data_IF_209880832293
#
_entry.id   IF_209880832293
#
_cell.length_a   1.000
_cell.length_b   1.000
_cell.length_c   1.000
_cell.angle_alpha   90.00
_cell.angle_beta   90.00
_cell.angle_gamma   90.00
#
_symmetry.space_group_name_H-M   'P 1'
#
loop_
_entity.id
_entity.type
_entity.pdbx_description
1 polymer ?
#
# COMPACT_ATOMS: atom_id res chain seq x y z
N UNK A 1 -7.99 -11.43 32.30
CA UNK A 1 -9.05 -11.83 31.22
C UNK A 1 -9.09 -11.86 30.54
N UNK A 2 -9.68 -13.44 29.47
CA UNK A 2 -9.13 -13.18 28.16
C UNK A 2 -10.47 -12.16 27.51
N UNK A 3 -9.95 -11.87 26.18
CA UNK A 3 -10.18 -10.47 25.64
C UNK A 3 -12.05 -11.36 25.01
N UNK A 4 -12.78 -11.00 25.61
CA UNK A 4 -14.19 -11.19 24.78
C UNK A 4 -13.78 -10.69 23.43
N UNK A 5 -13.88 -11.91 22.60
CA UNK A 5 -14.07 -11.64 21.19
C UNK A 5 -15.84 -11.53 21.12
N UNK A 6 -16.37 -10.11 21.65
CA UNK A 6 -17.56 -9.83 20.75
C UNK A 6 -17.29 -9.26 19.04
N UNK A 7 -18.03 -10.57 18.60
CA UNK A 7 -18.35 -10.49 17.18
C UNK A 7 -18.31 -9.26 16.31
N UNK A 8 -17.66 -7.99 15.98
CA UNK A 8 -18.13 -6.97 15.25
C UNK A 8 -19.50 -6.90 14.33
N UNK A 9 -20.12 -6.57 14.28
CA UNK A 9 -20.93 -6.06 13.33
C UNK A 9 -20.87 -5.12 12.89
N UNK A 10 -20.71 -5.22 11.54
CA UNK A 10 -21.36 -3.81 10.81
C UNK A 10 -22.04 -4.22 9.31
N UNK A 11 -22.68 -3.42 9.28
CA UNK A 11 -23.46 -3.72 7.82
C UNK A 11 -23.03 -2.89 6.91
N UNK A 12 -22.96 -3.54 5.66
CA UNK A 12 -22.13 -2.91 4.06
C UNK A 12 -22.71 -1.45 4.07
N UNK A 13 -22.10 -0.63 3.76
CA UNK A 13 -22.51 0.40 3.34
C UNK A 13 -23.31 0.69 2.13
N UNK A 14 -24.62 0.50 1.72
CA UNK A 14 -25.14 0.62 1.11
C UNK A 14 -25.54 1.96 0.29
N UNK A 15 -24.84 3.09 0.72
CA UNK A 15 -25.27 4.77 0.83
C UNK A 15 -26.73 5.32 0.38
N UNK A 16 -27.08 4.49 1.51
CA UNK A 16 -28.22 4.97 1.97
C UNK A 16 -28.34 5.33 3.55
N UNK A 17 -27.70 4.89 3.87
CA UNK A 17 -27.06 5.21 5.54
C UNK A 17 -26.63 6.60 5.92
N UNK A 18 -26.43 7.12 7.11
CA UNK A 18 -25.58 8.14 7.43
C UNK A 18 -24.14 7.61 7.27
N UNK A 19 -23.60 7.85 5.73
CA UNK A 19 -21.74 8.04 5.98
C UNK A 19 -21.25 8.56 7.04
N UNK A 20 -21.95 9.60 8.01
CA UNK A 20 -21.22 9.93 9.15
C UNK A 20 -20.99 8.89 10.22
N UNK A 21 -22.19 8.24 10.36
CA UNK A 21 -22.56 7.07 11.52
C UNK A 21 -21.61 6.09 10.96
N UNK A 22 -21.90 5.75 9.84
CA UNK A 22 -21.06 4.46 9.11
C UNK A 22 -19.49 4.67 9.46
N UNK A 23 -19.06 5.82 9.20
CA UNK A 23 -17.69 6.33 9.12
C UNK A 23 -17.24 6.25 10.47
N UNK A 24 -18.03 6.85 11.55
CA UNK A 24 -17.63 6.76 12.80
C UNK A 24 -17.44 4.92 13.56
N UNK A 25 -18.24 4.64 12.86
CA UNK A 25 -18.42 2.94 13.48
C UNK A 25 -17.07 2.14 13.25
N UNK A 26 -16.57 2.71 11.98
CA UNK A 26 -15.48 2.44 11.24
C UNK A 26 -14.12 2.33 12.15
N UNK A 27 -14.73 3.75 12.22
CA UNK A 27 -12.59 4.65 12.70
C UNK A 27 -13.17 3.87 14.17
N UNK A 28 -14.07 3.83 14.63
CA UNK A 28 -13.93 3.11 16.53
C UNK A 28 -13.32 1.90 16.41
N UNK A 29 -13.79 1.07 15.20
CA UNK A 29 -13.06 -0.35 15.25
C UNK A 29 -11.79 -0.42 14.88
N UNK A 30 -10.97 0.45 14.03
CA UNK A 30 -9.82 0.91 13.93
C UNK A 30 -8.87 0.98 15.12
N UNK A 31 -9.91 1.62 15.91
CA UNK A 31 -9.27 2.50 17.15
C UNK A 31 -8.89 1.31 18.11
N UNK A 32 -9.93 0.68 18.46
CA UNK A 32 -9.85 -0.60 19.36
C UNK A 32 -8.77 -2.12 18.67
N UNK A 33 -8.31 -2.01 17.39
CA UNK A 33 -7.86 -2.90 16.70
C UNK A 33 -6.47 -1.99 16.82
N UNK A 34 -6.29 -1.16 17.31
CA UNK A 34 -4.94 0.00 17.16
C UNK A 34 -4.25 0.44 16.01
N UNK A 35 -5.13 0.45 14.71
CA UNK A 35 -5.07 1.01 13.55
C UNK A 35 -5.33 2.04 13.34
N UNK A 36 -5.97 2.75 13.74
CA UNK A 36 -6.51 4.38 14.27
C UNK A 36 -5.43 5.50 13.78
N UNK A 37 -4.14 5.36 14.27
CA UNK A 37 -2.85 6.00 14.96
C UNK A 37 -2.42 6.17 13.13
N UNK A 38 -2.55 5.13 12.37
CA UNK A 38 -1.94 5.21 11.08
C UNK A 38 -2.77 5.94 10.05
N UNK A 39 -4.04 6.47 10.45
CA UNK A 39 -4.93 7.31 9.86
C UNK A 39 -4.39 8.69 10.29
N UNK A 40 -4.00 8.93 11.58
CA UNK A 40 -3.62 10.30 12.29
C UNK A 40 -2.35 11.07 11.84
N UNK A 41 -1.40 10.18 11.15
CA UNK A 41 -0.28 10.92 10.57
C UNK A 41 -0.49 11.59 9.67
N UNK A 42 -1.63 12.01 8.74
CA UNK A 42 -1.60 12.67 7.65
C UNK A 42 -2.39 14.30 7.80
N UNK A 43 -3.12 14.40 9.37
CA UNK A 43 -3.74 15.43 9.79
C UNK A 43 -3.16 16.29 10.27
N UNK A 44 -1.39 16.27 10.80
CA UNK A 44 -0.39 16.91 11.90
C UNK A 44 0.59 17.49 10.60
N UNK A 45 0.18 17.26 9.26
CA UNK A 45 1.07 17.35 8.06
C UNK A 45 0.71 18.77 7.20
N UNK A 46 -0.86 18.20 6.79
CA UNK A 46 -1.61 19.06 5.91
C UNK A 46 -1.29 20.81 6.79
N UNK A 47 -1.79 20.48 8.09
CA UNK A 47 -1.60 22.03 8.94
C UNK A 47 -0.38 22.51 9.23
N UNK A 48 0.91 21.38 8.91
CA UNK A 48 2.10 22.45 8.41
C UNK A 48 2.49 23.24 6.82
N UNK A 49 1.50 22.42 5.87
CA UNK A 49 1.51 23.04 4.87
C UNK A 49 1.16 24.59 4.54
N UNK A 50 -0.52 24.31 4.78
CA UNK A 50 -0.89 25.67 4.65
C UNK A 50 -0.18 26.84 5.61
N UNK A 51 0.31 26.91 7.16
CA UNK A 51 0.80 28.10 7.38
C UNK A 51 2.31 28.57 6.16
N UNK A 52 2.52 27.44 5.56
CA UNK A 52 3.95 28.34 4.73
C UNK A 52 4.01 28.66 3.79
N UNK A 53 2.76 28.47 2.97
CA UNK A 53 2.15 29.32 1.75
C UNK A 53 2.39 31.15 1.74
N UNK A 54 1.93 31.12 3.29
CA UNK A 54 1.97 32.89 3.34
C UNK A 54 3.33 33.50 3.34
N UNK A 55 4.54 32.69 3.00
CA UNK A 55 5.62 33.54 2.61
C UNK A 55 6.78 33.22 1.84
N UNK A 56 6.29 32.77 0.31
CA UNK A 56 7.22 32.46 -0.40
C UNK A 56 7.21 33.97 -1.47
N UNK A 57 8.28 34.49 -1.02
CA UNK A 57 8.93 35.99 -2.01
C UNK A 57 9.96 35.49 -2.75
N UNK A 58 10.62 34.43 -3.06
CA UNK A 58 11.79 34.60 -3.79
C UNK A 58 11.70 32.88 -4.55
N UNK A 59 12.46 32.94 -5.95
CA UNK A 59 12.46 32.10 -6.86
C UNK A 59 13.14 31.18 -6.31
N UNK A 60 14.48 31.09 -5.37
CA UNK A 60 15.11 29.75 -4.72
C UNK A 60 14.19 29.12 -3.68
N UNK A 61 13.71 30.25 -2.96
CA UNK A 61 13.04 29.48 -2.16
C UNK A 61 11.74 28.50 -2.68
N UNK A 62 11.38 29.05 -4.21
CA UNK A 62 10.22 28.15 -4.56
C UNK A 62 10.62 27.41 -4.96
N UNK A 63 11.94 26.96 -5.88
CA UNK A 63 12.55 26.08 -6.26
C UNK A 63 12.77 24.85 -5.08
N UNK A 64 13.28 25.16 -3.87
CA UNK A 64 13.51 24.57 -2.95
C UNK A 64 11.92 24.02 -2.59
N UNK A 65 11.07 24.50 -2.41
CA UNK A 65 10.17 24.06 -1.80
C UNK A 65 9.41 22.88 -2.77
N UNK A 66 9.42 22.89 -3.96
CA UNK A 66 9.60 22.21 -5.03
C UNK A 66 9.71 20.92 -5.23
N UNK A 67 11.17 21.15 -4.77
CA UNK A 67 11.45 19.77 -4.29
C UNK A 67 11.44 19.21 -3.12
N UNK A 68 11.03 20.04 -2.20
CA UNK A 68 10.27 19.22 -0.96
C UNK A 68 9.09 18.81 -1.04
N UNK A 69 8.30 19.58 -1.42
CA UNK A 69 6.99 18.68 -2.04
C UNK A 69 6.78 17.75 -3.11
N UNK A 70 7.57 17.13 -3.62
CA UNK A 70 8.00 16.07 -4.46
C UNK A 70 8.53 15.05 -3.90
N UNK A 71 9.41 15.47 -2.91
CA UNK A 71 10.15 14.24 -1.74
C UNK A 71 8.79 14.46 -0.67
N UNK A 72 8.11 15.01 -0.57
CA UNK A 72 6.69 15.09 0.56
C UNK A 72 6.02 14.20 0.14
N UNK A 73 5.38 14.50 -1.18
CA UNK A 73 4.16 13.92 -2.10
C UNK A 73 4.68 12.54 -1.97
N UNK A 74 6.38 12.53 -2.40
CA UNK A 74 6.34 10.88 -2.37
C UNK A 74 6.55 9.88 -1.07
N UNK A 75 6.74 10.87 0.18
CA UNK A 75 6.64 9.85 1.33
C UNK A 75 5.17 10.15 2.06
N UNK A 76 4.61 10.67 1.77
CA UNK A 76 3.11 10.82 2.05
C UNK A 76 2.45 9.89 2.56
N UNK A 77 1.52 9.60 3.90
CA UNK A 77 0.40 8.85 4.21
C UNK A 77 -0.24 8.27 2.62
N UNK A 78 -0.72 9.00 2.04
CA UNK A 78 -2.12 8.33 1.05
C UNK A 78 -0.81 8.04 -0.29
N UNK A 79 0.65 8.41 -0.27
CA UNK A 79 0.93 7.65 -1.58
C UNK A 79 2.35 6.17 -0.73
N UNK A 80 1.93 5.97 0.85
CA UNK A 80 2.44 5.09 0.83
C UNK A 80 1.66 4.04 1.15
N UNK A 81 0.50 4.65 1.17
CA UNK A 81 -0.62 3.07 1.29
C UNK A 81 -1.22 3.20 0.11
N UNK A 82 -0.93 3.61 -1.00
CA UNK A 82 -1.25 3.85 -2.40
C UNK A 82 -0.17 2.90 -2.98
N UNK A 83 1.11 2.85 -2.96
CA UNK A 83 1.92 1.69 -3.33
C UNK A 83 1.74 0.63 -2.79
N UNK A 84 1.71 0.61 -1.32
CA UNK A 84 1.53 -0.76 -0.65
C UNK A 84 -0.20 -1.22 -1.46
N UNK A 85 -1.21 -1.03 -1.39
CA UNK A 85 -1.80 -1.36 -2.35
C UNK A 85 -2.34 -1.68 -3.50
N UNK A 86 -1.16 -0.74 -4.11
CA UNK A 86 -0.77 -1.49 -5.61
C UNK A 86 -0.22 -2.47 -5.94
N UNK A 87 0.59 -2.70 -4.33
CA UNK A 87 1.85 -4.30 -4.10
C UNK A 87 0.79 -5.44 -4.44
N UNK A 88 -0.12 -4.84 -3.20
CA UNK A 88 -0.72 -6.16 -2.52
C UNK A 88 -1.71 -6.57 -3.61
N UNK A 89 -1.97 -5.65 -4.45
CA UNK A 89 -3.24 -6.05 -5.41
C UNK A 89 -2.60 -6.15 -7.00
N UNK A 90 -1.09 -6.10 -6.95
CA UNK A 90 -0.44 -6.72 -8.57
C UNK A 90 -1.14 -7.88 -9.10
N UNK A 91 -1.50 -7.93 -10.21
CA UNK A 91 -1.55 -8.89 -11.27
C UNK A 91 -1.07 -9.29 -12.64
N UNK A 92 -0.24 -9.89 -13.01
CA UNK A 92 -0.08 -9.43 -14.50
C UNK A 92 -1.19 -9.19 -15.33
N UNK A 93 -0.65 -8.54 -16.59
CA UNK A 93 -1.57 -8.55 -17.29
C UNK A 93 -1.11 -9.18 -18.38
N UNK A 94 -2.48 -10.25 -18.90
CA UNK A 94 -2.39 -11.54 -19.78
C UNK A 94 -2.17 -10.57 -21.20
N UNK A 95 -2.13 -9.10 -21.28
CA UNK A 95 -1.83 -8.66 -22.89
C UNK A 95 -0.55 -8.26 -23.17
N UNK A 96 0.59 -8.31 -22.25
CA UNK A 96 2.06 -8.22 -21.88
C UNK A 96 2.36 -9.40 -21.95
N UNK A 97 3.92 -8.94 -22.02
CA UNK A 97 4.46 -10.62 -22.22
C UNK A 97 5.17 -10.45 -20.71
N UNK A 98 6.04 -11.45 -20.53
CA UNK A 98 5.94 -11.56 -19.06
C UNK A 98 7.22 -11.06 -18.34
N UNK A 99 8.15 -10.42 -19.59
CA UNK A 99 9.57 -9.32 -19.21
C UNK A 99 8.73 -8.06 -19.02
N UNK A 100 7.75 -7.51 -19.52
CA UNK A 100 7.26 -5.93 -18.84
C UNK A 100 6.56 -6.40 -18.03
N UNK A 101 5.93 -7.17 -17.42
CA UNK A 101 5.30 -7.50 -16.43
C UNK A 101 6.30 -7.26 -15.00
N UNK A 102 7.20 -8.38 -15.26
CA UNK A 102 8.35 -8.00 -14.32
C UNK A 102 8.54 -7.02 -14.21
N UNK A 103 9.18 -6.40 -14.98
CA UNK A 103 9.65 -5.08 -15.16
C UNK A 103 9.14 -3.81 -14.49
N UNK A 104 7.42 -3.99 -14.42
CA UNK A 104 6.33 -3.65 -14.12
C UNK A 104 6.82 -4.22 -12.41
N UNK A 105 6.50 -4.79 -12.07
CA UNK A 105 7.02 -5.06 -10.62
C UNK A 105 7.82 -4.72 -10.09
N UNK A 106 9.51 -5.00 -10.53
CA UNK A 106 10.41 -4.53 -10.10
C UNK A 106 10.65 -2.70 -9.94
N UNK A 107 9.78 -2.13 -10.82
CA UNK A 107 9.76 -0.86 -10.75
C UNK A 107 8.65 -0.50 -9.60
N UNK A 108 7.50 -1.06 -9.53
CA UNK A 108 6.95 -1.09 -8.08
C UNK A 108 7.66 -1.18 -6.92
N UNK A 109 8.64 -2.68 -6.57
CA UNK A 109 9.79 -2.62 -5.64
C UNK A 109 10.62 -1.17 -5.52
N UNK A 110 10.87 -0.85 -6.58
CA UNK A 110 11.71 0.55 -6.40
C UNK A 110 10.89 1.60 -5.75
N UNK A 111 9.98 1.78 -6.30
CA UNK A 111 9.21 2.61 -5.79
C UNK A 111 9.21 2.98 -4.62
N UNK A 112 8.60 1.55 -3.90
CA UNK A 112 8.22 1.52 -1.92
C UNK A 112 9.81 1.60 -1.72
N UNK A 113 10.90 0.77 -2.22
CA UNK A 113 11.95 1.31 -1.64
C UNK A 113 12.85 2.66 -1.62
N UNK A 114 12.62 3.80 -2.46
CA UNK A 114 12.92 4.96 -2.47
C UNK A 114 12.05 5.44 -0.94
N UNK A 115 10.93 5.26 -0.96
CA UNK A 115 10.34 5.60 0.35
C UNK A 115 10.63 4.59 1.74
N UNK A 116 11.42 4.08 1.56
CA UNK A 116 12.12 2.95 2.93
C UNK A 116 11.37 2.08 3.43
N UNK A 117 10.55 1.66 2.19
CA UNK A 117 9.21 0.53 2.52
C UNK A 117 10.05 -0.68 1.76
N UNK A 118 10.84 -1.28 3.03
CA UNK A 118 11.10 -2.88 2.26
C UNK A 118 10.52 -3.88 2.60
N UNK A 119 10.15 -4.35 1.48
CA UNK A 119 9.44 -5.80 1.38
C UNK A 119 10.25 -6.51 1.43
N UNK A 120 9.95 -7.80 1.94
CA UNK A 120 10.74 -9.15 2.34
C UNK A 120 10.86 -9.82 0.99
N UNK A 121 12.28 -10.50 0.50
CA UNK A 121 12.07 -11.11 -0.82
C UNK A 121 11.12 -12.72 -0.50
N UNK A 122 10.66 -12.83 0.84
CA UNK A 122 9.36 -13.86 0.55
C UNK A 122 7.86 -13.31 0.40
N UNK A 123 7.43 -12.06 0.78
CA UNK A 123 6.34 -11.60 0.35
C UNK A 123 6.44 -11.07 -1.27
N UNK A 124 7.84 -10.31 -1.61
CA UNK A 124 7.80 -10.05 -2.64
C UNK A 124 7.54 -11.70 -3.89
N UNK A 125 8.28 -12.50 -3.34
CA UNK A 125 7.87 -13.90 -4.44
C UNK A 125 6.28 -14.43 -3.85
N UNK A 126 6.01 -14.21 -2.87
CA UNK A 126 4.58 -14.92 -2.18
C UNK A 126 3.58 -14.10 -3.40
N UNK A 127 4.01 -12.33 -3.77
CA UNK A 127 3.26 -11.93 -4.34
C UNK A 127 3.47 -11.81 -5.78
N UNK A 128 4.55 -11.98 -6.27
CA UNK A 128 5.04 -12.20 -7.54
C UNK A 128 3.90 -13.64 -8.00
N UNK A 129 4.21 -14.64 -7.58
CA UNK A 129 3.29 -15.79 -7.52
C UNK A 129 1.89 -15.47 -7.55
N UNK A 130 1.47 -15.13 -6.27
CA UNK A 130 -0.17 -14.98 -6.67
C UNK A 130 -0.60 -14.14 -7.80
N UNK A 131 0.63 -12.86 -8.37
CA UNK A 131 -0.09 -12.53 -9.92
C UNK A 131 0.54 -12.90 -11.20
N UNK A 132 0.53 -14.30 -10.87
CA UNK A 132 0.38 -14.89 -12.34
C UNK A 132 -0.73 -15.38 -13.07
N UNK A 133 -0.55 -15.24 -14.07
CA UNK A 133 -2.06 -15.47 -15.11
C UNK A 133 -2.48 -17.29 -14.35
N UNK A 134 -3.57 -17.72 -14.82
CA UNK A 134 -4.67 -18.90 -14.21
C UNK A 134 -3.57 -19.91 -15.63
N UNK A 135 -3.14 -19.74 -16.78
CA UNK A 135 -2.00 -20.59 -17.51
C UNK A 135 -0.95 -21.09 -16.63
N UNK A 136 -0.71 -20.21 -15.49
CA UNK A 136 0.88 -21.29 -14.76
C UNK A 136 0.43 -21.19 -13.60
N UNK A 137 -0.74 -21.32 -13.06
CA UNK A 137 -1.74 -22.07 -11.71
C UNK A 137 -0.97 -23.48 -11.49
N UNK A 138 -0.90 -24.29 -12.70
CA UNK A 138 0.18 -25.30 -12.21
C UNK A 138 1.67 -25.53 -11.73
N UNK A 139 2.19 -24.79 -12.26
CA UNK A 139 3.47 -23.67 -12.21
C UNK A 139 3.50 -23.70 -10.38
N UNK A 140 2.40 -22.84 -9.97
CA UNK A 140 2.37 -21.97 -9.04
C UNK A 140 2.57 -23.11 -7.92
N UNK A 141 1.54 -24.05 -8.07
CA UNK A 141 1.54 -25.11 -7.17
C UNK A 141 2.46 -25.94 -6.89
N UNK A 142 3.24 -26.37 -7.65
CA UNK A 142 4.54 -27.13 -7.93
C UNK A 142 5.81 -26.32 -7.03
N UNK A 143 5.99 -24.85 -7.09
CA UNK A 143 6.51 -24.21 -6.40
C UNK A 143 6.17 -23.85 -4.95
N UNK A 144 4.86 -23.55 -4.67
CA UNK A 144 4.49 -23.25 -2.97
C UNK A 144 4.54 -24.86 -2.27
N UNK A 145 4.14 -25.99 -3.19
CA UNK A 145 3.55 -26.93 -2.27
C UNK A 145 4.59 -28.13 -2.50
N UNK A 146 5.39 -28.17 -4.06
CA UNK A 146 6.37 -29.27 -4.63
C UNK A 146 7.14 -29.27 -3.49
N UNK A 147 7.62 -30.77 -3.08
CA UNK A 147 8.74 -31.18 -2.42
C UNK A 147 10.36 -31.06 -2.96
N UNK A 148 11.23 -30.34 -2.99
CA UNK A 148 12.27 -29.52 -3.11
C UNK A 148 12.95 -31.09 -3.54
N UNK A 149 12.83 -31.99 -4.50
CA UNK A 149 13.83 -32.62 -5.20
C UNK A 149 14.71 -31.49 -5.56
N UNK A 150 15.79 -31.09 -5.02
CA UNK A 150 16.97 -30.13 -5.98
C UNK A 150 17.45 -31.11 -6.98
N UNK A 151 17.32 -30.30 -8.27
CA UNK A 151 18.20 -30.65 -9.41
C UNK A 151 19.02 -30.45 -9.46
N UNK A 152 20.14 -31.31 -8.67
CA UNK A 152 21.14 -31.57 -8.80
C UNK A 152 21.37 -31.88 -10.41
N UNK A 153 22.08 -30.60 -11.29
CA UNK A 153 23.21 -31.04 -12.15
C UNK A 153 24.47 -30.71 -12.02
#
# INVERSE_FOLDING_TARGET
MEPTLGRFEMEKFTGKEDFGMWKYKLLGQLEIQGLASVLDEDFSIYVKSEKQEEVMDSPTSRDMWLALEEEYQAKSLPNRIYLKQQFASFRMDENKNLEDNLDTFLKLIADLASLKITISDEDQAIQLLTSLPPAYEQLVHTLKYGTGKKLSR
#
